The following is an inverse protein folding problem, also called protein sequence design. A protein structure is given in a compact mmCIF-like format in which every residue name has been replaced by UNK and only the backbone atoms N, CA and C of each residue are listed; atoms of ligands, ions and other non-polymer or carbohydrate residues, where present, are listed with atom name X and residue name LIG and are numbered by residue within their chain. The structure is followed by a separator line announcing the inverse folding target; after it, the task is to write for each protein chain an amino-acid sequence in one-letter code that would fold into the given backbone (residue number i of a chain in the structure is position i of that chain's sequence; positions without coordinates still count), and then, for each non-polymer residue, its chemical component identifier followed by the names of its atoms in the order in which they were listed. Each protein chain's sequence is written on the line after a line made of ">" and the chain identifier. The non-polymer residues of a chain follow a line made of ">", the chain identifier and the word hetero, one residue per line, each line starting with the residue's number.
data_IF_685705801311
#
_entry.id   IF_685705801311
#
_cell.length_a   1.000
_cell.length_b   1.000
_cell.length_c   1.000
_cell.angle_alpha   90.00
_cell.angle_beta   90.00
_cell.angle_gamma   90.00
#
_symmetry.space_group_name_H-M   'P 1'
#
loop_
_entity.id
_entity.type
_entity.pdbx_description
1 polymer ?
#
# COMPACT_ATOMS: atom_id res chain seq x y z
N UNK A 1 -3.18 -66.82 -19.37
CA UNK A 1 -3.92 -66.08 -18.21
C UNK A 1 -2.94 -63.94 -18.50
N UNK A 2 -3.95 -63.32 -18.96
CA UNK A 2 -3.15 -62.17 -18.81
C UNK A 2 -3.28 -60.92 -17.72
N UNK A 3 -2.53 -61.31 -16.78
CA UNK A 3 -2.49 -60.12 -16.05
C UNK A 3 -2.79 -58.96 -15.40
N UNK A 4 -4.26 -57.74 -15.93
CA UNK A 4 -4.46 -57.00 -16.41
C UNK A 4 -4.25 -56.24 -14.88
N UNK A 5 -3.01 -55.29 -14.66
CA UNK A 5 -2.80 -54.18 -13.59
C UNK A 5 -3.61 -52.95 -13.74
N UNK A 6 -4.70 -53.08 -12.90
CA UNK A 6 -5.19 -51.74 -12.47
C UNK A 6 -4.36 -50.78 -11.33
N UNK A 7 -4.03 -50.08 -11.83
CA UNK A 7 -3.14 -48.71 -11.34
C UNK A 7 -4.21 -47.81 -11.12
N UNK A 8 -4.57 -47.73 -9.50
CA UNK A 8 -5.57 -47.17 -8.70
C UNK A 8 -4.67 -45.69 -8.62
N UNK A 9 -4.80 -44.92 -9.53
CA UNK A 9 -4.39 -43.56 -9.78
C UNK A 9 -5.79 -42.77 -8.13
N UNK A 10 -4.74 -42.75 -7.24
CA UNK A 10 -5.19 -42.51 -5.69
C UNK A 10 -4.90 -40.48 -6.28
N UNK A 11 -6.03 -40.06 -6.43
CA UNK A 11 -5.94 -38.79 -7.02
C UNK A 11 -6.32 -38.30 -5.16
N UNK A 12 -5.61 -37.93 -4.15
CA UNK A 12 -5.28 -37.33 -2.64
C UNK A 12 -5.67 -35.40 -3.71
N UNK A 13 -6.66 -35.54 -3.52
CA UNK A 13 -7.16 -34.19 -3.75
C UNK A 13 -6.77 -33.31 -2.91
N UNK A 14 -6.10 -32.53 -2.16
CA UNK A 14 -5.85 -31.63 -1.37
C UNK A 14 -6.77 -30.72 -1.37
N UNK A 15 -8.09 -30.87 -0.64
CA UNK A 15 -8.73 -29.72 -0.19
C UNK A 15 -7.82 -28.85 0.77
N UNK A 16 -7.82 -27.52 -0.26
CA UNK A 16 -7.08 -26.32 0.26
C UNK A 16 -8.53 -25.67 0.79
N UNK A 17 -8.51 -25.25 2.12
CA UNK A 17 -9.52 -24.62 2.72
C UNK A 17 -9.07 -23.06 2.13
N UNK A 18 -9.91 -22.39 1.64
CA UNK A 18 -10.04 -21.04 1.11
C UNK A 18 -10.33 -20.00 2.83
N UNK A 19 -8.88 -19.19 2.58
CA UNK A 19 -7.90 -18.78 3.54
C UNK A 19 -8.41 -17.66 3.05
N UNK A 20 -8.83 -16.66 4.13
CA UNK A 20 -9.14 -15.63 3.69
C UNK A 20 -8.20 -14.70 3.22
N UNK A 21 -8.26 -14.06 2.03
CA UNK A 21 -7.30 -12.89 1.62
C UNK A 21 -6.88 -11.56 2.31
N UNK A 22 -6.45 -11.24 2.33
CA UNK A 22 -6.14 -9.56 2.34
C UNK A 22 -6.77 -8.83 1.61
N UNK A 23 -7.80 -7.73 1.56
CA UNK A 23 -8.68 -7.16 0.37
C UNK A 23 -7.84 -6.78 -0.62
N UNK A 24 -7.67 -7.23 -1.81
CA UNK A 24 -6.86 -6.59 -2.98
C UNK A 24 -5.56 -7.30 -2.93
N UNK A 25 -5.22 -7.99 -2.52
CA UNK A 25 -4.08 -8.56 -1.89
C UNK A 25 -3.32 -9.23 -3.13
N UNK A 26 -4.32 -9.64 -4.38
CA UNK A 26 -3.15 -10.48 -5.36
C UNK A 26 -2.31 -9.99 -6.17
N UNK A 27 -1.04 -10.78 -6.30
CA UNK A 27 0.02 -10.25 -7.44
C UNK A 27 -0.90 -10.28 -9.12
N UNK A 28 -0.27 -8.74 -9.55
CA UNK A 28 -1.02 -8.85 -10.77
C UNK A 28 -0.77 -10.57 -11.82
N UNK A 29 0.13 -11.18 -11.55
CA UNK A 29 -0.23 -12.88 -12.41
C UNK A 29 -0.66 -13.61 -11.89
N UNK A 30 -1.72 -13.37 -11.00
CA UNK A 30 -2.83 -13.95 -9.78
C UNK A 30 -1.51 -15.48 -9.19
N UNK A 31 -0.37 -15.12 -9.34
CA UNK A 31 0.55 -16.41 -8.23
C UNK A 31 0.56 -16.20 -6.62
N UNK A 32 0.21 -14.85 -6.52
CA UNK A 32 0.05 -14.42 -4.70
C UNK A 32 -0.74 -13.80 -4.34
N UNK A 33 -0.88 -13.62 -3.43
CA UNK A 33 -1.60 -13.18 -2.11
C UNK A 33 -1.17 -13.16 -0.95
N UNK A 34 -1.80 -11.84 -0.12
CA UNK A 34 -1.48 -11.71 1.45
C UNK A 34 -2.44 -11.71 2.24
N UNK A 35 -1.88 -12.94 3.02
CA UNK A 35 -3.21 -13.13 4.25
C UNK A 35 -2.31 -12.90 5.88
N UNK A 36 -3.31 -12.93 6.76
CA UNK A 36 -3.07 -12.88 8.04
C UNK A 36 -2.31 -14.26 8.47
N UNK A 37 -1.08 -14.99 9.08
CA UNK A 37 -1.11 -15.92 9.72
C UNK A 37 -2.53 -16.78 10.53
N UNK A 38 -3.06 -15.85 11.10
CA UNK A 38 -4.49 -16.36 11.45
C UNK A 38 -5.31 -16.74 10.74
N UNK A 39 -5.88 -16.49 10.24
CA UNK A 39 -6.64 -16.88 8.89
C UNK A 39 -6.26 -18.23 8.49
N UNK A 40 -5.43 -19.14 8.60
CA UNK A 40 -4.67 -20.45 8.48
C UNK A 40 -5.35 -21.26 8.85
N UNK A 41 -6.02 -21.09 10.40
CA UNK A 41 -6.61 -21.96 11.49
C UNK A 41 -7.18 -21.80 11.86
N UNK A 42 -8.66 -21.73 11.78
CA UNK A 42 -9.64 -21.15 12.81
C UNK A 42 -9.77 -21.61 13.99
N UNK A 43 -9.23 -23.14 14.22
CA UNK A 43 -8.91 -23.39 15.29
C UNK A 43 -7.85 -22.94 16.75
N UNK A 44 -6.86 -22.26 15.80
CA UNK A 44 -6.08 -21.77 16.42
C UNK A 44 -6.51 -20.22 17.34
N UNK A 45 -7.35 -20.63 17.88
CA UNK A 45 -7.69 -19.40 18.98
C UNK A 45 -6.50 -18.56 19.10
N UNK A 46 -6.25 -17.43 18.70
CA UNK A 46 -4.87 -16.55 18.83
C UNK A 46 -5.02 -15.91 20.55
N UNK A 47 -4.62 -17.58 21.06
CA UNK A 47 -4.08 -17.04 22.61
C UNK A 47 -3.08 -15.80 22.42
N UNK A 48 -3.06 -14.84 21.87
CA UNK A 48 -2.47 -13.40 22.19
C UNK A 48 -1.72 -13.56 23.72
N UNK A 49 -0.70 -13.87 24.06
CA UNK A 49 0.49 -13.85 25.20
C UNK A 49 0.95 -12.58 24.98
N UNK A 50 0.41 -11.59 25.70
CA UNK A 50 1.41 -10.37 25.55
C UNK A 50 1.51 -9.64 24.25
N UNK A 51 3.25 -9.16 23.94
CA UNK A 51 3.36 -8.31 22.45
C UNK A 51 3.06 -9.74 21.38
N UNK A 52 2.40 -10.62 21.19
CA UNK A 52 2.39 -11.67 20.29
C UNK A 52 1.49 -10.70 18.84
N UNK A 53 1.93 -10.19 17.95
CA UNK A 53 0.71 -10.24 16.62
C UNK A 53 0.75 -10.85 15.45
N UNK A 54 -0.37 -10.98 15.40
CA UNK A 54 -0.18 -12.12 13.42
C UNK A 54 0.74 -11.51 12.57
N UNK A 55 1.41 -12.11 12.11
CA UNK A 55 2.14 -12.25 11.01
C UNK A 55 1.04 -11.63 9.73
N UNK A 56 1.90 -10.67 8.94
CA UNK A 56 1.43 -10.62 7.38
C UNK A 56 2.33 -12.23 6.45
N UNK A 57 1.30 -13.01 5.63
CA UNK A 57 2.04 -13.74 4.79
C UNK A 57 1.63 -13.37 3.54
N UNK A 58 3.26 -13.08 2.78
CA UNK A 58 2.24 -13.47 1.08
C UNK A 58 2.83 -14.76 0.74
N UNK A 59 1.88 -15.51 0.14
CA UNK A 59 1.90 -16.80 0.02
C UNK A 59 1.28 -17.08 -1.84
N UNK A 60 2.09 -18.10 -1.83
CA UNK A 60 1.62 -18.36 -3.11
C UNK A 60 0.19 -19.17 -3.14
N UNK A 61 -0.47 -18.91 -4.16
CA UNK A 61 -1.96 -19.17 -4.06
C UNK A 61 -2.90 -20.50 -4.47
N UNK A 62 -2.09 -21.37 -5.45
CA UNK A 62 -2.02 -22.81 -5.39
C UNK A 62 -1.23 -23.88 -4.48
N UNK A 63 -0.45 -23.06 -4.01
CA UNK A 63 0.38 -24.07 -3.37
C UNK A 63 0.13 -23.63 -1.81
N UNK A 64 0.29 -23.01 -1.52
CA UNK A 64 0.05 -21.79 -0.20
C UNK A 64 1.49 -21.96 0.65
N UNK A 65 2.54 -21.89 -0.59
CA UNK A 65 3.42 -21.81 -0.01
C UNK A 65 4.01 -20.19 0.46
N UNK A 66 4.55 -20.22 1.52
CA UNK A 66 4.86 -18.85 2.14
C UNK A 66 6.23 -18.04 1.39
N UNK A 67 5.76 -17.26 1.11
CA UNK A 67 7.53 -16.47 -0.18
C UNK A 67 7.72 -15.14 0.92
N UNK A 68 7.05 -14.41 1.74
CA UNK A 68 7.60 -13.89 2.70
C UNK A 68 6.41 -13.93 4.03
N UNK A 69 7.19 -14.32 5.19
CA UNK A 69 6.28 -13.38 6.52
C UNK A 69 6.97 -12.41 6.91
N UNK A 70 5.93 -11.31 7.28
CA UNK A 70 6.29 -10.18 7.69
C UNK A 70 5.59 -10.17 8.91
N UNK A 71 6.46 -9.92 10.08
CA UNK A 71 5.61 -9.40 11.43
C UNK A 71 5.52 -7.83 11.55
N UNK A 72 4.09 -8.04 12.06
CA UNK A 72 3.24 -6.70 12.40
C UNK A 72 4.39 -5.47 13.11
N UNK A 73 4.37 -4.45 12.04
CA UNK A 73 5.02 -3.11 12.42
C UNK A 73 4.36 -2.05 12.19
N UNK A 74 3.14 -1.78 12.74
CA UNK A 74 2.27 -0.81 13.25
C UNK A 74 2.56 -0.52 14.13
N UNK A 75 1.72 0.49 14.85
CA UNK A 75 1.39 0.81 15.84
C UNK A 75 0.76 0.05 17.31
N UNK A 76 1.34 -0.28 18.19
CA UNK A 76 1.00 -1.77 19.08
C UNK A 76 -0.09 -1.15 19.98
N UNK A 77 -0.19 0.06 19.88
CA UNK A 77 -1.27 0.66 21.54
C UNK A 77 -2.47 1.27 20.43
N UNK A 78 -2.75 1.47 19.16
CA UNK A 78 -3.68 1.74 17.98
C UNK A 78 -5.23 0.79 18.61
N UNK A 79 -6.30 1.27 18.83
CA UNK A 79 -7.02 0.91 19.28
C UNK A 79 -7.72 -0.49 18.32
N UNK A 80 -7.00 0.16 17.30
CA UNK A 80 -7.32 -1.10 15.77
C UNK A 80 -5.83 -2.08 15.86
N UNK A 81 -6.64 -3.28 16.57
CA UNK A 81 -5.72 -4.49 16.29
C UNK A 81 -5.50 -4.83 15.19
N UNK A 82 -4.69 -5.49 15.05
CA UNK A 82 -4.13 -5.83 13.36
C UNK A 82 -5.74 -6.54 12.85
N UNK A 83 -6.07 -5.85 11.95
CA UNK A 83 -7.24 -6.31 11.56
C UNK A 83 -7.04 -6.59 10.37
N UNK A 84 -7.30 -7.34 9.25
CA UNK A 84 -6.96 -7.24 7.59
C UNK A 84 -7.43 -6.14 7.40
N UNK A 85 -8.33 -5.12 7.63
CA UNK A 85 -9.06 -4.51 6.89
C UNK A 85 -7.71 -3.47 6.64
N UNK A 86 -7.07 -3.33 7.67
CA UNK A 86 -6.07 -1.68 8.03
C UNK A 86 -4.93 -2.27 7.42
N UNK A 87 -4.65 -3.60 6.86
CA UNK A 87 -3.38 -4.03 5.85
C UNK A 87 -4.03 -4.07 4.42
N UNK A 88 -3.30 -3.10 3.71
CA UNK A 88 -2.89 -3.08 2.13
C UNK A 88 -1.49 -3.40 1.55
N UNK A 89 -2.16 -4.61 0.50
CA UNK A 89 -0.67 -4.50 -0.48
C UNK A 89 -0.76 -4.28 -1.54
N UNK A 90 0.48 -3.39 -2.31
CA UNK A 90 0.16 -2.85 -3.26
C UNK A 90 1.63 -3.35 -3.86
N UNK A 91 0.93 -4.02 -5.66
CA UNK A 91 2.06 -5.17 -6.13
C UNK A 91 2.91 -3.99 -7.18
N UNK A 92 3.93 -4.54 -7.76
CA UNK A 92 5.18 -3.83 -9.22
C UNK A 92 3.78 -4.81 -10.13
N UNK A 93 3.54 -4.20 -11.25
CA UNK A 93 3.02 -4.33 -12.04
C UNK A 93 3.99 -5.86 -13.04
N UNK A 94 5.42 -5.95 -12.80
CA UNK A 94 5.97 -6.73 -13.16
C UNK A 94 5.23 -8.66 -12.15
N UNK A 95 5.06 -8.01 -10.47
CA UNK A 95 5.11 -9.15 -9.64
C UNK A 95 6.30 -9.25 -9.02
N UNK A 96 6.74 -8.40 -9.00
CA UNK A 96 8.63 -8.81 -8.58
C UNK A 96 9.22 -8.14 -7.50
N UNK A 97 8.00 -7.31 -7.14
CA UNK A 97 8.07 -6.36 -5.44
C UNK A 97 6.78 -5.86 -5.37
N UNK A 98 6.61 -5.49 -3.91
CA UNK A 98 5.12 -5.37 -3.34
C UNK A 98 5.95 -4.30 -2.00
N UNK A 99 4.47 -3.53 -1.61
CA UNK A 99 4.43 -2.81 -0.85
C UNK A 99 3.44 -3.46 0.52
N UNK A 100 4.03 -3.55 1.87
CA UNK A 100 2.38 -3.88 2.31
C UNK A 100 2.83 -2.24 3.75
N UNK A 101 1.55 -1.97 3.09
CA UNK A 101 0.76 -0.88 4.43
C UNK A 101 0.23 -1.02 5.07
N UNK A 102 0.34 -0.56 6.69
CA UNK A 102 -0.36 -0.70 7.64
C UNK A 102 -1.37 0.49 8.23
N UNK A 103 -2.49 1.05 7.78
CA UNK A 103 -3.15 2.34 8.42
C UNK A 103 -3.68 2.55 9.50
N UNK A 104 -2.93 3.15 10.65
CA UNK A 104 -3.02 3.39 12.19
C UNK A 104 -4.31 4.29 12.00
N UNK A 105 -4.60 4.77 12.81
CA UNK A 105 -5.20 6.28 12.96
C UNK A 105 -4.91 6.96 13.16
N UNK A 106 -3.54 7.92 13.25
CA UNK A 106 -2.75 8.53 13.02
C UNK A 106 -1.51 8.48 11.68
N UNK A 107 -1.11 7.12 11.75
CA UNK A 107 -0.36 6.65 11.08
C UNK A 107 -0.01 6.01 9.73
N UNK A 108 0.72 5.92 8.82
CA UNK A 108 0.64 4.66 7.95
C UNK A 108 1.89 4.49 7.89
N UNK A 109 2.29 2.79 8.15
CA UNK A 109 3.55 2.54 8.36
C UNK A 109 3.69 1.70 6.98
N UNK A 110 4.75 1.79 5.92
CA UNK A 110 5.45 0.67 4.97
C UNK A 110 6.55 0.24 5.10
N UNK A 111 6.65 -1.25 4.24
CA UNK A 111 7.55 -1.97 4.11
C UNK A 111 7.53 -2.51 2.69
N UNK A 112 8.69 -2.34 2.03
CA UNK A 112 8.92 -2.87 0.68
C UNK A 112 9.68 -3.79 0.74
N UNK A 113 8.97 -5.02 -0.18
CA UNK A 113 9.66 -6.54 -0.68
C UNK A 113 9.85 -6.18 -2.00
N UNK A 114 11.24 -7.23 -2.42
CA UNK A 114 11.58 -7.07 -3.70
C UNK A 114 12.33 -8.85 -3.94
N UNK A 115 11.78 -9.16 -5.26
CA UNK A 115 12.09 -10.49 -5.05
C UNK A 115 13.73 -10.85 -5.87
N UNK A 116 14.30 -11.56 -5.07
CA UNK A 116 16.04 -12.37 -5.45
C UNK A 116 15.45 -13.36 -6.12
N UNK A 117 16.86 -13.45 -7.07
CA UNK A 117 16.67 -14.61 -7.93
C UNK A 117 16.37 -16.08 -7.74
N UNK A 118 16.05 -16.28 -6.10
CA UNK A 118 15.79 -17.89 -5.59
C UNK A 118 14.87 -17.57 -5.18
N UNK A 119 13.21 -16.74 -5.60
CA UNK A 119 12.32 -16.88 -5.96
C UNK A 119 11.72 -16.42 -4.01
N UNK A 120 12.48 -15.94 -3.54
CA UNK A 120 12.19 -15.09 -1.85
C UNK A 120 11.87 -14.06 -2.35
N UNK A 121 11.06 -12.95 -1.33
CA UNK A 121 11.00 -11.69 -1.45
C UNK A 121 11.98 -11.13 -0.03
N UNK A 122 12.59 -10.06 -0.12
CA UNK A 122 13.55 -9.32 0.77
C UNK A 122 13.38 -7.74 0.95
N UNK A 123 13.55 -7.57 2.52
CA UNK A 123 12.28 -6.16 2.29
C UNK A 123 13.91 -5.65 2.16
N UNK A 124 13.59 -3.85 1.35
CA UNK A 124 13.77 -3.43 0.93
C UNK A 124 13.99 -1.97 1.72
N UNK A 125 14.83 -1.46 2.49
CA UNK A 125 15.19 -0.12 3.01
C UNK A 125 14.46 0.90 1.78
N UNK A 126 13.80 2.09 2.92
CA UNK A 126 13.71 3.43 2.11
C UNK A 126 14.98 4.13 2.09
N UNK A 127 14.93 5.15 0.83
CA UNK A 127 16.21 5.62 1.38
C UNK A 127 15.98 7.22 2.21
N UNK A 128 16.87 7.48 2.62
CA UNK A 128 16.92 8.81 3.74
C UNK A 128 15.64 9.51 3.34
N UNK A 129 15.26 10.28 4.21
CA UNK A 129 14.34 11.26 4.13
C UNK A 129 15.20 12.57 3.35
N UNK A 130 16.60 12.60 3.80
CA UNK A 130 17.74 13.53 2.85
C UNK A 130 17.70 13.21 1.29
N UNK A 131 17.56 11.72 1.31
CA UNK A 131 18.20 11.32 -0.25
C UNK A 131 16.94 11.60 -0.80
N UNK A 132 15.65 11.14 -0.48
CA UNK A 132 14.42 11.25 -1.28
C UNK A 132 14.09 12.92 -1.73
N UNK A 133 14.52 13.94 -0.68
CA UNK A 133 13.95 15.49 -0.45
C UNK A 133 15.13 16.62 -0.42
N UNK A 134 16.59 15.91 -0.56
CA UNK A 134 17.74 16.84 -0.25
C UNK A 134 17.46 17.44 0.76
N UNK A 135 16.30 17.40 2.17
CA UNK A 135 16.75 18.24 3.03
C UNK A 135 16.75 17.72 4.10
N UNK A 136 17.58 17.82 5.45
CA UNK A 136 17.19 16.95 6.55
C UNK A 136 15.79 16.87 6.80
N UNK A 137 16.04 15.25 7.62
CA UNK A 137 14.71 15.20 8.51
C UNK A 137 14.59 16.14 9.31
N UNK A 138 12.90 16.61 9.62
CA UNK A 138 12.56 17.54 10.51
C UNK A 138 12.45 16.41 11.69
N UNK A 139 12.58 17.77 13.22
CA UNK A 139 12.65 16.75 14.71
C UNK A 139 11.09 16.85 14.60
N UNK A 140 10.42 15.67 15.25
CA UNK A 140 9.17 14.53 15.30
C UNK A 140 8.82 15.66 16.36
N UNK A 141 9.30 16.78 17.25
CA UNK A 141 8.34 17.50 18.08
C UNK A 141 7.73 19.24 16.93
N UNK A 142 8.33 18.48 16.21
CA UNK A 142 7.87 20.12 15.13
C UNK A 142 6.88 19.47 13.74
N UNK A 143 6.80 18.38 13.88
CA UNK A 143 6.01 17.83 12.79
C UNK A 143 4.55 17.61 12.88
N UNK A 144 3.63 18.97 12.56
CA UNK A 144 2.50 19.01 12.59
C UNK A 144 1.72 17.92 12.23
N UNK A 145 0.50 17.45 12.43
CA UNK A 145 -0.11 16.60 11.80
C UNK A 145 -0.99 17.15 10.42
N UNK A 146 -0.09 17.01 9.37
CA UNK A 146 -0.65 17.12 7.94
C UNK A 146 -0.47 15.64 7.37
N UNK A 147 -1.22 15.21 6.72
CA UNK A 147 -1.23 14.06 6.18
C UNK A 147 -0.35 12.76 6.71
N UNK A 148 -0.52 11.69 5.85
CA UNK A 148 0.40 10.34 6.51
C UNK A 148 1.39 10.25 4.80
N UNK A 149 2.79 10.25 5.56
CA UNK A 149 3.80 9.94 4.01
C UNK A 149 2.89 7.96 3.60
N UNK A 150 2.83 8.44 2.43
CA UNK A 150 2.30 6.67 2.47
C UNK A 150 2.63 6.37 0.98
N UNK A 151 2.63 4.87 0.67
CA UNK A 151 2.29 4.35 -0.96
C UNK A 151 1.31 4.58 -1.61
N UNK A 152 1.42 5.47 -2.80
CA UNK A 152 0.13 5.83 -3.29
C UNK A 152 -0.25 4.52 -4.79
N UNK A 153 1.33 3.86 -4.69
CA UNK A 153 1.12 2.66 -5.80
C UNK A 153 2.48 2.60 -6.18
N UNK A 154 2.34 1.78 -7.57
CA UNK A 154 3.39 1.97 -8.20
C UNK A 154 3.00 2.33 -9.66
N UNK A 155 3.83 3.03 -10.88
CA UNK A 155 3.70 3.70 -11.99
C UNK A 155 4.10 2.51 -13.13
N UNK A 156 3.43 2.88 -14.52
CA UNK A 156 3.20 1.88 -15.18
C UNK A 156 4.84 1.29 -15.76
N UNK A 157 6.00 2.04 -15.33
CA UNK A 157 7.37 1.85 -15.29
C UNK A 157 7.69 0.65 -14.24
N UNK A 158 6.45 0.70 -13.17
CA UNK A 158 7.07 -0.16 -12.07
C UNK A 158 7.93 0.40 -11.13
N UNK A 159 8.18 1.76 -11.20
CA UNK A 159 8.28 2.47 -9.96
C UNK A 159 7.35 3.03 -8.86
N UNK A 160 7.78 2.96 -7.74
CA UNK A 160 7.24 2.71 -6.49
C UNK A 160 6.58 4.49 -6.60
N UNK A 161 5.51 4.77 -6.26
CA UNK A 161 4.84 6.34 -5.93
C UNK A 161 4.81 6.63 -4.61
N UNK A 162 6.02 6.92 -3.92
CA UNK A 162 5.85 7.54 -2.46
C UNK A 162 5.15 8.78 -2.27
N UNK A 163 4.50 9.37 -1.58
CA UNK A 163 3.86 10.41 -1.10
C UNK A 163 4.88 10.27 0.07
N UNK A 164 5.38 12.01 0.39
CA UNK A 164 5.99 12.35 1.94
C UNK A 164 4.55 13.55 2.03
N UNK A 165 4.20 13.87 2.92
CA UNK A 165 3.45 14.40 3.99
C UNK A 165 4.74 14.91 4.77
N UNK A 166 5.14 15.70 4.85
CA UNK A 166 6.50 16.21 5.81
C UNK A 166 6.48 17.25 5.31
N UNK A 167 7.24 18.47 6.20
CA UNK A 167 7.84 19.84 6.30
C UNK A 167 9.35 19.57 5.68
N UNK A 168 10.00 20.69 4.90
CA UNK A 168 11.20 20.26 4.40
C UNK A 168 12.40 20.96 5.25
N UNK A 169 11.63 22.07 6.41
CA UNK A 169 12.35 22.47 7.38
C UNK A 169 11.14 22.99 8.36
N UNK A 170 11.34 22.62 10.03
CA UNK A 170 10.68 23.14 10.80
C UNK A 170 10.17 24.61 10.64
N UNK A 171 11.37 25.62 10.16
CA UNK A 171 10.93 26.96 10.17
C UNK A 171 10.54 27.60 9.23
N UNK A 172 10.23 26.76 8.43
CA UNK A 172 9.65 27.18 6.41
C UNK A 172 8.90 27.90 6.97
N UNK A 173 8.29 29.39 6.31
CA UNK A 173 7.12 29.97 6.23
C UNK A 173 6.65 29.96 4.76
N UNK A 174 7.19 29.88 3.52
CA UNK A 174 7.20 30.01 2.58
C UNK A 174 6.01 29.05 1.66
N UNK A 175 6.40 29.07 0.78
CA UNK A 175 5.24 27.78 -0.49
C UNK A 175 6.27 26.61 -0.47
N UNK A 176 5.69 25.26 -0.28
CA UNK A 176 6.18 24.38 0.45
C UNK A 176 7.42 23.78 -1.20
N UNK A 177 8.81 23.92 -0.72
CA UNK A 177 9.56 23.34 -1.64
C UNK A 177 9.59 21.85 -2.12
N UNK A 178 8.92 21.09 -1.42
CA UNK A 178 8.76 19.56 -1.62
C UNK A 178 7.89 19.37 -2.37
N UNK A 179 8.84 18.29 -3.45
CA UNK A 179 8.05 17.83 -4.34
C UNK A 179 7.27 16.43 -3.70
N UNK A 180 5.91 16.32 -3.18
CA UNK A 180 5.71 15.47 -2.07
C UNK A 180 5.15 14.18 -2.51
N UNK A 181 5.44 13.90 -4.01
CA UNK A 181 5.33 12.69 -5.19
C UNK A 181 7.10 12.34 -5.53
N UNK A 182 7.43 10.83 -4.79
CA UNK A 182 8.63 10.81 -5.46
C UNK A 182 8.45 9.34 -5.46
N UNK A 183 9.23 9.32 -7.05
CA UNK A 183 9.38 7.93 -7.74
C UNK A 183 10.61 7.62 -7.03
N UNK A 184 10.37 6.31 -6.63
CA UNK A 184 11.43 5.21 -6.71
C UNK A 184 11.92 3.86 -7.42
N UNK A 185 12.80 3.78 -7.64
CA UNK A 185 12.93 2.52 -8.02
C UNK A 185 13.69 1.47 -7.24
N UNK A 186 12.62 -0.07 -7.28
CA UNK A 186 13.35 -0.63 -6.19
C UNK A 186 13.58 -1.86 -6.63
N UNK A 187 15.09 -2.06 -6.34
CA UNK A 187 15.66 -3.77 -6.47
C UNK A 187 15.71 -4.41 -4.97
N UNK A 188 16.29 -5.93 -5.36
CA UNK A 188 17.15 -6.82 -4.28
C UNK A 188 17.72 -5.93 -3.54
N UNK A 189 18.75 -4.92 -4.39
CA UNK A 189 19.84 -4.76 -3.67
C UNK A 189 19.54 -3.26 -2.93
N UNK A 190 18.61 -2.12 -3.12
CA UNK A 190 18.09 -1.21 -2.33
C UNK A 190 17.14 -0.80 -3.17
N UNK A 191 16.71 0.33 -3.06
CA UNK A 191 15.89 1.72 -3.50
C UNK A 191 16.11 3.14 -3.73
N UNK A 192 16.50 3.28 -4.82
CA UNK A 192 17.08 4.90 -5.26
C UNK A 192 16.09 6.00 -5.97
N UNK A 193 15.93 7.02 -5.81
CA UNK A 193 15.17 7.90 -6.64
C UNK A 193 15.35 7.87 -8.29
N UNK A 194 14.17 8.07 -8.48
CA UNK A 194 14.13 7.33 -9.95
C UNK A 194 14.57 8.84 -11.14
N UNK A 195 15.31 8.96 -11.34
CA UNK A 195 15.63 10.26 -12.40
C UNK A 195 14.37 10.26 -13.40
N UNK A 196 13.80 11.74 -12.89
CA UNK A 196 12.85 12.33 -14.00
C UNK A 196 13.49 12.92 -15.25
N UNK A 197 12.28 11.85 -16.22
CA UNK A 197 12.71 12.20 -17.36
C UNK A 197 12.41 13.74 -17.56
N UNK A 198 12.77 14.73 -18.60
CA UNK A 198 12.60 16.00 -19.51
C UNK A 198 11.22 16.45 -19.48
N UNK A 199 10.35 15.49 -20.14
CA UNK A 199 8.92 15.06 -20.54
C UNK A 199 8.06 15.15 -18.93
N UNK A 200 8.28 14.27 -18.00
CA UNK A 200 8.06 14.43 -16.75
C UNK A 200 7.94 15.34 -15.91
N UNK A 201 9.03 16.45 -16.21
CA UNK A 201 9.39 17.43 -15.56
C UNK A 201 8.49 18.89 -15.96
N UNK A 202 8.36 18.52 -17.11
CA UNK A 202 7.83 19.77 -18.34
C UNK A 202 6.01 19.81 -17.82
N UNK A 203 5.62 18.18 -17.51
CA UNK A 203 4.01 18.20 -17.30
C UNK A 203 3.76 18.82 -15.94
N UNK A 204 4.67 18.69 -14.97
CA UNK A 204 4.17 19.38 -13.24
C UNK A 204 4.06 20.77 -13.15
N UNK A 205 4.26 21.47 -14.25
CA UNK A 205 4.05 22.94 -14.12
C UNK A 205 2.94 23.63 -15.02
N UNK A 206 1.92 23.11 -15.90
CA UNK A 206 0.46 23.67 -16.28
C UNK A 206 -0.18 23.84 -14.80
N UNK A 207 -1.07 24.38 -14.85
CA UNK A 207 -2.01 24.72 -13.65
C UNK A 207 -3.36 24.69 -15.40
N UNK A 208 -3.84 23.24 -14.91
CA UNK A 208 -5.17 23.46 -15.71
C UNK A 208 -5.49 24.43 -15.73
N UNK A 209 -5.97 25.42 -16.86
CA UNK A 209 -6.13 26.73 -17.07
C UNK A 209 -8.06 26.21 -17.20
N UNK A 210 -8.98 26.59 -16.08
CA UNK A 210 -10.25 25.89 -15.67
C UNK A 210 -11.15 27.14 -16.44
N UNK A 211 -11.22 26.34 -17.85
CA UNK A 211 -12.05 26.91 -18.72
C UNK A 211 -13.40 27.70 -17.73
N UNK A 212 -13.24 28.99 -17.98
CA UNK A 212 -14.20 30.02 -17.48
C UNK A 212 -15.61 29.59 -17.97
N UNK A 213 -16.55 28.70 -17.38
CA UNK A 213 -18.07 28.60 -17.72
C UNK A 213 -18.93 30.32 -17.69
N UNK A 214 -18.91 30.18 -19.09
CA UNK A 214 -19.94 31.43 -18.96
C UNK A 214 -21.05 31.44 -18.06
N UNK A 215 -21.71 31.91 -16.67
CA UNK A 215 -23.14 32.01 -16.75
C UNK A 215 -23.98 32.42 -17.58
N UNK A 216 -25.02 31.78 -18.26
CA UNK A 216 -26.01 31.85 -19.11
C UNK A 216 -27.05 31.42 -18.04
N UNK A 217 -27.53 33.01 -17.88
CA UNK A 217 -29.79 32.66 -17.67
C UNK A 217 -30.02 32.18 -16.27
N UNK A 218 -30.92 32.65 -16.12
CA UNK A 218 -32.28 32.40 -14.93
C UNK A 218 -33.24 33.34 -14.04
N UNK A 219 -32.76 34.00 -14.74
CA UNK A 219 -34.14 35.07 -14.08
C UNK A 219 -35.26 34.59 -13.80
N UNK A 220 -35.93 33.95 -12.51
CA UNK A 220 -37.03 33.78 -11.99
C UNK A 220 -37.96 34.48 -11.08
N UNK A 221 -39.30 34.87 -11.12
CA UNK A 221 -39.71 36.17 -9.76
C UNK A 221 -40.19 35.10 -8.79
N UNK A 222 -39.78 35.61 -7.39
CA UNK A 222 -40.40 34.98 -6.37
C UNK A 222 -41.83 35.44 -6.20
N UNK A 223 -42.23 34.11 -6.32
CA UNK A 223 -43.88 34.31 -5.64
C UNK A 223 -44.51 34.78 -4.16
N UNK A 224 -44.81 35.57 -3.68
CA UNK A 224 -45.63 35.94 -2.80
C UNK A 224 -46.26 35.32 -2.09
N UNK A 225 -45.91 34.47 -0.82
CA UNK A 225 -47.10 33.78 -0.09
C UNK A 225 -47.88 34.78 0.40
N UNK A 226 -49.51 34.66 0.27
CA UNK A 226 -50.09 35.38 0.93
C UNK A 226 -50.75 34.52 2.31
N UNK A 227 -50.91 35.43 3.40
CA UNK A 227 -51.00 35.47 4.78
C UNK A 227 -52.59 34.21 5.15
N UNK A 228 -52.20 33.70 6.01
CA UNK A 228 -53.50 32.81 6.88
C UNK A 228 -53.31 33.53 8.08
N UNK A 229 -54.15 34.06 8.68
CA UNK A 229 -54.71 34.29 10.53
C UNK A 229 -55.37 33.31 10.88
N UNK A 230 -55.54 32.40 11.31
CA UNK A 230 -56.29 32.32 12.42
C UNK A 230 -55.36 31.75 13.61
#
# INVERSE_FOLDING_TARGET
>A
MRLTILTLLACTGLAVADTPEVPNSLSPDGKAHAVMDIDRDPKISPEWKGDSFPQIEVTQKDTGRVLASIEYFGAAGDDARPLREHVRVSWRPDSKAFAVIIDDRFYSHTKIFALVKNSKFVEVAFPSYQAMTGYPAPDSDQLRPRGRSTVEGWDSKGRLIYSIFMRPLPSYSGDDPLEHKILLEVSPDGMILAKKTKAEQAGAGQPATRAELDPEGGDKPQTKSVGHSR
#
